data_IF_298607585410
#
_entry.id   IF_298607585410
#
_cell.length_a   1.000
_cell.length_b   1.000
_cell.length_c   1.000
_cell.angle_alpha   90.00
_cell.angle_beta   90.00
_cell.angle_gamma   90.00
#
_symmetry.space_group_name_H-M   'P 1'
#
loop_
_entity.id
_entity.type
_entity.pdbx_description
1 polymer ?
#
# COMPACT_ATOMS: atom_id res chain seq x y z
N UNK A 1 16.59 -24.69 8.68
CA UNK A 1 16.56 -23.42 8.61
C UNK A 1 15.29 -23.02 7.30
N UNK A 2 14.73 -22.44 7.94
CA UNK A 2 13.15 -21.41 7.59
C UNK A 2 13.62 -20.27 7.02
N UNK A 3 14.23 -20.37 5.75
CA UNK A 3 14.44 -19.10 4.83
C UNK A 3 12.83 -18.52 4.62
N UNK A 4 13.15 -17.07 5.93
CA UNK A 4 12.26 -15.83 5.91
C UNK A 4 12.42 -15.34 4.56
N UNK A 5 11.54 -15.33 3.64
CA UNK A 5 11.95 -14.17 2.64
C UNK A 5 12.30 -12.53 3.09
N UNK A 6 13.41 -12.58 3.35
CA UNK A 6 13.41 -10.49 3.48
C UNK A 6 13.17 -10.26 2.24
N UNK A 7 12.36 -9.83 1.97
CA UNK A 7 11.53 -8.92 0.80
C UNK A 7 11.73 -7.34 1.38
N UNK A 8 12.63 -7.32 1.95
CA UNK A 8 12.72 -5.95 2.21
C UNK A 8 14.07 -4.55 1.87
N UNK A 9 14.48 -5.52 0.83
CA UNK A 9 16.31 -4.75 0.13
C UNK A 9 16.08 -4.58 -1.11
N UNK A 10 15.28 -5.37 -1.95
CA UNK A 10 16.24 -5.40 -3.36
C UNK A 10 14.76 -4.28 -3.90
N UNK A 11 13.90 -3.24 -3.51
CA UNK A 11 13.38 -2.33 -4.43
C UNK A 11 13.77 -1.31 -4.28
N UNK A 12 14.67 -0.18 -5.06
CA UNK A 12 14.83 1.05 -4.97
C UNK A 12 13.88 1.54 -4.14
N UNK A 13 14.44 2.40 -3.26
CA UNK A 13 14.10 3.40 -2.28
C UNK A 13 11.54 2.82 -2.46
N UNK A 14 11.98 1.62 -1.65
CA UNK A 14 10.64 1.67 -1.05
C UNK A 14 10.33 1.99 -0.29
N UNK A 15 9.30 3.09 0.09
CA UNK A 15 8.76 4.63 1.20
C UNK A 15 7.22 3.44 1.76
N UNK A 16 7.19 3.32 2.75
CA UNK A 16 6.37 3.03 3.37
C UNK A 16 5.86 4.23 4.67
N UNK A 17 4.30 4.39 4.37
CA UNK A 17 3.00 5.46 5.47
C UNK A 17 2.31 4.47 5.62
N UNK A 18 2.13 4.94 7.27
CA UNK A 18 0.74 4.34 7.93
C UNK A 18 -0.29 5.20 7.40
N UNK A 19 -1.40 5.18 6.92
CA UNK A 19 -2.26 5.92 6.18
C UNK A 19 -3.58 4.88 7.25
N UNK A 20 -5.04 6.13 7.34
CA UNK A 20 -6.28 6.08 7.16
C UNK A 20 -6.93 5.67 6.48
N UNK A 21 -7.78 5.05 5.75
CA UNK A 21 -8.58 4.97 4.85
C UNK A 21 -10.00 5.04 5.62
N UNK A 22 -10.29 6.56 4.93
CA UNK A 22 -11.48 6.81 5.23
C UNK A 22 -13.04 6.03 4.30
N UNK A 23 -14.41 5.38 5.48
CA UNK A 23 -15.12 5.09 4.92
C UNK A 23 -15.99 5.82 3.68
N UNK A 24 -15.37 6.46 2.83
CA UNK A 24 -16.73 6.80 1.73
C UNK A 24 -16.18 5.94 0.37
N UNK A 25 -15.10 5.00 0.44
CA UNK A 25 -14.92 4.13 -0.99
C UNK A 25 -15.72 3.04 -0.65
N UNK A 26 -16.72 2.15 -1.24
CA UNK A 26 -16.97 1.03 -1.23
C UNK A 26 -16.47 -0.09 -1.45
N UNK A 27 -15.48 0.01 -2.38
CA UNK A 27 -14.35 -0.42 -2.63
C UNK A 27 -13.08 -1.11 -1.77
N UNK A 28 -12.63 0.23 -0.96
CA UNK A 28 -11.83 -0.30 0.31
C UNK A 28 -12.45 0.16 1.46
N UNK A 29 -12.04 -1.58 2.39
CA UNK A 29 -12.48 -1.32 4.12
C UNK A 29 -11.76 0.24 4.72
N UNK A 30 -12.80 0.32 5.38
CA UNK A 30 -12.41 2.13 6.02
C UNK A 30 -10.98 1.02 7.27
N UNK A 31 -10.76 2.02 7.89
CA UNK A 31 -9.44 1.65 8.58
C UNK A 31 -8.20 1.88 8.90
N UNK A 32 -7.36 1.28 9.24
CA UNK A 32 -5.80 1.57 9.61
C UNK A 32 -5.08 0.42 8.17
N UNK A 33 -4.47 1.25 7.51
CA UNK A 33 -3.28 0.51 6.40
C UNK A 33 -2.38 0.78 6.15
N UNK A 34 -1.68 0.15 5.63
CA UNK A 34 -0.07 0.34 5.46
C UNK A 34 -0.49 0.97 3.82
N UNK A 35 0.19 1.99 3.06
CA UNK A 35 0.72 2.87 1.70
C UNK A 35 2.44 2.22 1.76
N UNK A 36 2.38 1.43 0.78
CA UNK A 36 4.04 1.15 -0.10
C UNK A 36 3.93 1.62 -1.65
N UNK A 37 5.01 3.10 -1.51
CA UNK A 37 5.11 3.63 -2.74
C UNK A 37 6.34 2.56 -3.32
N UNK A 38 6.45 2.15 -4.34
CA UNK A 38 7.85 1.48 -4.89
C UNK A 38 7.88 2.40 -6.83
N UNK A 39 8.51 3.31 -6.75
CA UNK A 39 8.60 4.14 -7.99
C UNK A 39 7.39 4.34 -8.32
N UNK A 40 6.97 4.27 -9.62
CA UNK A 40 6.10 4.53 -9.93
C UNK A 40 4.37 4.00 -9.77
N UNK A 41 4.38 2.79 -8.98
CA UNK A 41 3.55 1.81 -7.56
C UNK A 41 2.77 2.45 -6.55
N UNK A 42 2.05 2.14 -6.46
CA UNK A 42 1.51 2.34 -4.95
C UNK A 42 0.57 1.28 -4.50
N UNK A 43 0.85 0.56 -3.59
CA UNK A 43 -0.10 -0.77 -3.02
C UNK A 43 -0.37 -0.48 -1.30
N UNK A 44 -1.70 -0.85 -1.34
CA UNK A 44 -2.31 -0.83 0.21
C UNK A 44 -2.52 -2.27 0.80
N UNK A 45 -2.15 -2.26 1.83
CA UNK A 45 -1.94 -3.61 2.72
C UNK A 45 -2.99 -3.17 4.06
N UNK A 46 -3.92 -3.87 4.43
CA UNK A 46 -4.34 -4.02 5.76
C UNK A 46 -4.52 -5.46 6.65
N UNK A 47 -4.80 -5.18 7.77
CA UNK A 47 -4.79 -6.68 8.78
C UNK A 47 -3.04 -7.19 9.02
N UNK A 48 -3.35 -7.82 9.76
CA UNK A 48 -2.17 -9.17 10.10
C UNK A 48 -3.00 -10.59 9.85
N UNK A 49 -2.01 -11.32 9.33
CA UNK A 49 -1.26 -10.98 8.57
C UNK A 49 -1.18 -9.94 7.46
N UNK A 50 -0.81 -8.79 6.45
CA UNK A 50 -0.78 -7.65 5.65
C UNK A 50 -1.66 -8.81 4.45
N UNK A 51 -3.15 -7.71 3.83
CA UNK A 51 -3.38 -8.37 2.60
C UNK A 51 -3.47 -7.08 1.96
N UNK A 52 -3.48 -7.44 0.85
CA UNK A 52 -3.37 -6.49 -0.40
C UNK A 52 -4.48 -6.17 -0.87
N UNK A 53 -5.09 -4.57 -0.41
CA UNK A 53 -6.21 -3.98 -0.93
C UNK A 53 -6.34 -3.36 -1.75
N UNK A 54 -4.89 -3.24 -2.67
CA UNK A 54 -4.76 -2.52 -3.99
C UNK A 54 -3.87 -2.59 -4.14
N UNK A 55 -3.79 -2.23 -5.79
CA UNK A 55 -2.13 -1.66 -6.80
C UNK A 55 -2.50 -0.65 -7.51
N UNK A 56 -2.44 -0.04 -7.94
CA UNK A 56 -2.41 1.44 -8.41
C UNK A 56 -0.92 1.76 -9.09
N UNK A 57 -1.28 1.79 -10.54
CA UNK A 57 -0.26 3.05 -11.17
C UNK A 57 -0.17 4.45 -11.03
N UNK A 58 0.66 5.35 -11.06
CA UNK A 58 0.61 6.73 -10.66
C UNK A 58 -0.12 6.88 -11.95
N UNK A 59 0.64 6.51 -13.53
CA UNK A 59 -0.53 6.95 -14.36
C UNK A 59 -1.98 7.06 -14.60
N UNK A 60 -2.73 6.07 -13.73
CA UNK A 60 -3.99 5.67 -13.81
C UNK A 60 -4.89 6.75 -12.77
N UNK A 61 -3.82 7.31 -11.91
CA UNK A 61 -4.26 8.33 -10.99
C UNK A 61 -4.65 9.84 -11.52
N UNK A 62 -6.61 9.77 -11.93
CA UNK A 62 -6.93 11.30 -12.04
C UNK A 62 -6.97 12.14 -11.29
N UNK A 63 -6.60 11.98 -10.13
CA UNK A 63 -7.15 12.81 -8.61
C UNK A 63 -6.83 11.84 -7.64
N UNK A 64 -5.91 12.45 -6.86
CA UNK A 64 -5.39 12.05 -5.72
C UNK A 64 -5.02 13.17 -4.60
N UNK A 65 -6.05 13.54 -3.28
CA UNK A 65 -5.64 14.07 -2.73
C UNK A 65 -5.43 13.51 -1.66
N UNK A 66 -4.19 13.91 -0.70
CA UNK A 66 -3.79 13.04 0.83
C UNK A 66 -4.03 14.59 1.05
N UNK A 67 -5.19 14.25 2.69
CA UNK A 67 -5.20 15.82 3.24
C UNK A 67 -5.40 15.47 4.31
#
# INVERSE_FOLDING_TARGET
MFASPQVGTQLGSSKEFLVMIGGGNKKLPAGPARLHLQGRRFTLTSGVPPRLLGLWELAHLRFCRFY
#
